data_IF_997516299422
#
_entry.id   IF_997516299422
#
_cell.length_a   1.000
_cell.length_b   1.000
_cell.length_c   1.000
_cell.angle_alpha   90.00
_cell.angle_beta   90.00
_cell.angle_gamma   90.00
#
_symmetry.space_group_name_H-M   'P 1'
#
loop_
_entity.id
_entity.type
_entity.pdbx_description
1 polymer ?
#
# COMPACT_ATOMS: atom_id res chain seq x y z
N UNK A 1 -1.25 -18.83 0.24
CA UNK A 1 0.28 -18.09 1.29
C UNK A 1 1.66 -18.18 1.04
N UNK A 2 2.04 -16.81 1.59
CA UNK A 2 3.51 -16.94 1.15
C UNK A 2 4.42 -17.90 1.80
N UNK A 3 4.40 -18.72 0.91
CA UNK A 3 5.84 -19.94 1.51
C UNK A 3 6.73 -19.61 0.64
N UNK A 4 7.12 -18.68 -0.69
CA UNK A 4 8.62 -18.62 -1.30
C UNK A 4 8.44 -17.01 -1.38
N UNK A 5 10.03 -16.61 -1.24
CA UNK A 5 10.21 -14.95 -1.74
C UNK A 5 8.98 -14.80 -2.95
N UNK A 6 8.85 -13.39 -2.87
CA UNK A 6 7.82 -12.75 -4.08
C UNK A 6 8.70 -12.51 -5.09
N UNK A 7 8.72 -12.88 -6.18
CA UNK A 7 10.06 -12.85 -7.37
C UNK A 7 9.23 -12.20 -8.59
N UNK A 8 7.71 -12.20 -8.92
CA UNK A 8 6.80 -11.88 -9.36
C UNK A 8 6.44 -10.24 -9.75
N UNK A 9 6.03 -9.97 -10.68
CA UNK A 9 5.99 -8.85 -11.41
C UNK A 9 4.80 -7.63 -10.94
N UNK A 10 4.04 -8.59 -10.20
CA UNK A 10 2.65 -7.54 -9.32
C UNK A 10 2.45 -7.94 -8.31
N UNK A 11 3.63 -7.51 -7.23
CA UNK A 11 4.14 -7.82 -6.00
C UNK A 11 4.96 -6.42 -4.96
N UNK A 12 4.02 -6.02 -3.94
CA UNK A 12 4.89 -4.81 -3.54
C UNK A 12 5.28 -5.51 -2.62
N UNK A 13 5.35 -7.06 -2.11
CA UNK A 13 5.85 -7.30 -0.87
C UNK A 13 7.36 -7.66 -0.84
N UNK A 14 7.82 -8.06 -1.68
CA UNK A 14 9.12 -7.92 -1.85
C UNK A 14 10.00 -6.40 -1.71
N UNK A 15 9.79 -5.56 -2.03
CA UNK A 15 9.38 -4.02 -1.49
C UNK A 15 9.37 -3.92 0.20
N UNK A 16 7.99 -4.09 0.39
CA UNK A 16 7.95 -3.79 1.72
C UNK A 16 8.73 -4.64 2.78
N UNK A 17 9.16 -6.14 2.35
CA UNK A 17 10.29 -7.34 3.04
C UNK A 17 11.66 -6.47 2.84
N UNK A 18 12.04 -5.55 2.07
CA UNK A 18 13.15 -4.90 1.83
C UNK A 18 13.49 -3.71 2.34
N UNK A 19 12.43 -3.33 2.54
CA UNK A 19 12.48 -2.00 3.84
C UNK A 19 12.40 -2.56 5.50
N UNK A 20 11.85 -3.30 5.37
CA UNK A 20 11.46 -3.62 7.13
C UNK A 20 12.72 -4.76 7.31
N UNK A 21 13.59 -5.29 6.46
CA UNK A 21 14.80 -5.77 6.49
C UNK A 21 15.82 -4.39 6.27
N UNK A 22 15.70 -3.36 5.84
CA UNK A 22 16.81 -2.55 6.03
C UNK A 22 16.18 -1.46 7.49
N UNK A 23 15.11 -1.23 8.13
CA UNK A 23 15.06 -0.93 9.42
C UNK A 23 15.99 -1.94 10.54
N UNK A 24 15.56 -2.98 10.09
CA UNK A 24 16.49 -3.85 11.20
C UNK A 24 18.22 -3.44 10.93
N UNK A 25 18.13 -3.41 9.73
CA UNK A 25 20.37 -3.85 9.88
C UNK A 25 20.76 -2.39 9.75
N UNK A 26 19.82 -1.40 8.83
CA UNK A 26 20.72 0.22 9.06
C UNK A 26 19.88 1.13 9.52
N UNK A 27 18.43 0.95 10.14
CA UNK A 27 18.23 1.85 11.10
C UNK A 27 17.19 2.71 10.84
N UNK A 28 16.40 3.74 11.48
CA UNK A 28 15.46 4.64 11.34
C UNK A 28 16.57 6.44 10.86
N UNK A 29 16.51 6.46 9.19
CA UNK A 29 16.40 7.35 9.16
C UNK A 29 18.41 7.74 9.43
N UNK A 30 18.82 6.36 8.57
CA UNK A 30 20.44 5.71 8.60
C UNK A 30 20.82 5.85 7.11
N UNK A 31 21.95 5.96 6.99
CA UNK A 31 22.57 5.47 5.75
C UNK A 31 22.50 3.90 5.35
N UNK A 32 21.78 3.40 4.14
CA UNK A 32 21.44 2.07 3.97
C UNK A 32 21.93 1.75 2.42
N UNK A 33 23.39 0.72 2.30
CA UNK A 33 23.78 0.66 1.56
C UNK A 33 23.13 -0.26 -0.09
N UNK A 34 22.32 -0.97 0.34
CA UNK A 34 21.69 -2.56 -0.53
C UNK A 34 20.96 -1.90 -2.15
N UNK A 35 20.55 -0.43 -2.01
CA UNK A 35 19.82 0.33 -3.29
C UNK A 35 20.43 1.34 -3.31
N UNK A 36 20.37 1.62 -4.75
CA UNK A 36 21.09 2.55 -5.38
C UNK A 36 21.98 3.36 -4.99
N UNK A 37 23.30 2.10 -4.89
CA UNK A 37 24.82 2.56 -3.86
C UNK A 37 24.39 3.24 -2.54
N UNK A 38 23.28 3.53 -1.87
CA UNK A 38 23.28 4.05 -0.69
C UNK A 38 22.14 5.12 -0.73
N UNK A 39 21.02 4.74 0.20
CA UNK A 39 20.63 5.90 0.57
C UNK A 39 20.15 6.26 2.19
N UNK A 40 19.64 7.16 2.75
CA UNK A 40 18.54 7.33 3.91
C UNK A 40 17.27 6.37 3.82
N UNK A 41 17.29 5.84 4.97
CA UNK A 41 15.86 5.39 4.57
C UNK A 41 14.82 5.51 5.70
N UNK A 42 13.73 5.51 5.09
CA UNK A 42 12.58 6.17 5.14
C UNK A 42 12.20 7.95 5.20
N UNK A 43 13.17 8.29 4.45
CA UNK A 43 12.68 9.63 4.72
C UNK A 43 11.36 10.07 3.11
N UNK A 44 11.52 8.97 2.28
CA UNK A 44 9.90 9.59 2.14
C UNK A 44 8.93 8.02 1.51
N UNK A 45 9.24 7.39 2.22
CA UNK A 45 8.32 6.21 2.85
C UNK A 45 7.79 5.99 4.37
N UNK A 46 6.63 5.52 4.09
CA UNK A 46 5.67 5.18 4.85
C UNK A 46 5.94 4.02 5.91
N UNK A 47 5.84 4.56 7.57
CA UNK A 47 6.91 3.64 8.75
C UNK A 47 5.74 2.78 9.09
N UNK A 48 4.42 2.84 9.65
CA UNK A 48 3.32 2.62 10.50
C UNK A 48 4.02 0.59 10.46
N UNK A 49 3.40 0.12 9.42
CA UNK A 49 3.55 -1.15 9.07
C UNK A 49 4.76 -1.66 9.51
N UNK A 50 6.12 -0.78 9.30
CA UNK A 50 6.86 -1.40 9.39
C UNK A 50 7.41 -1.28 10.99
N UNK A 51 7.27 -0.65 11.28
CA UNK A 51 7.19 -0.43 13.25
C UNK A 51 6.50 -1.69 13.56
N UNK A 52 5.30 -1.80 13.14
CA UNK A 52 4.58 -2.70 13.66
C UNK A 52 5.12 -4.08 13.34
N UNK A 53 5.57 -4.53 11.94
CA UNK A 53 6.23 -5.48 12.06
C UNK A 53 7.44 -6.13 12.51
N UNK A 54 8.05 -5.12 12.67
CA UNK A 54 9.64 -4.98 13.37
C UNK A 54 10.34 -5.92 14.63
N UNK A 55 9.26 -5.96 15.84
CA UNK A 55 9.51 -6.78 16.74
C UNK A 55 9.01 -8.46 16.43
N UNK A 56 8.28 -8.49 15.66
CA UNK A 56 8.18 -9.97 15.03
C UNK A 56 9.27 -10.19 14.17
N UNK A 57 9.78 -9.61 13.25
CA UNK A 57 11.09 -10.24 12.44
C UNK A 57 12.40 -10.02 13.17
N UNK A 58 12.29 -9.32 14.38
CA UNK A 58 13.10 -9.85 15.68
C UNK A 58 13.12 -10.97 16.45
N UNK A 59 11.98 -11.30 16.67
CA UNK A 59 11.60 -12.99 17.34
C UNK A 59 11.63 -13.68 16.05
N UNK A 60 11.40 -13.80 14.90
CA UNK A 60 11.16 -14.45 14.05
C UNK A 60 12.75 -15.12 13.56
N UNK A 61 13.67 -13.93 13.39
CA UNK A 61 14.56 -13.80 12.39
C UNK A 61 14.42 -13.90 10.90
N UNK A 62 13.19 -13.95 11.00
CA UNK A 62 13.20 -14.20 9.56
C UNK A 62 11.91 -13.02 8.78
N UNK A 63 12.07 -12.39 7.53
CA UNK A 63 11.23 -11.10 7.20
C UNK A 63 10.31 -11.87 6.51
N UNK A 64 10.04 -13.04 5.99
CA UNK A 64 8.68 -13.61 5.69
C UNK A 64 7.48 -14.06 6.19
N UNK A 65 8.17 -15.17 7.67
CA UNK A 65 7.72 -15.03 8.27
C UNK A 65 7.04 -14.03 9.50
N UNK A 66 7.86 -13.18 9.54
CA UNK A 66 7.45 -11.68 10.44
C UNK A 66 6.46 -11.14 9.22
N UNK A 67 6.63 -11.11 8.24
CA UNK A 67 5.58 -10.02 7.20
C UNK A 67 4.35 -11.10 7.01
N UNK A 68 4.30 -12.59 7.26
CA UNK A 68 2.95 -13.10 7.17
C UNK A 68 2.21 -12.91 8.71
N UNK A 69 3.38 -13.41 9.14
CA UNK A 69 2.40 -13.11 11.10
C UNK A 69 1.82 -12.13 11.14
N UNK A 70 2.44 -11.02 10.31
CA UNK A 70 2.09 -9.61 10.65
C UNK A 70 0.61 -9.59 9.62
N UNK A 71 0.62 -9.90 9.00
CA UNK A 71 -0.85 -9.99 7.66
C UNK A 71 -2.21 -10.83 8.84
N UNK A 72 -1.62 -11.92 9.38
CA UNK A 72 -2.81 -12.61 10.22
C UNK A 72 -2.98 -11.79 11.50
N UNK A 73 -2.54 -10.88 12.41
CA UNK A 73 -2.32 -9.67 13.28
C UNK A 73 -3.23 -8.48 12.30
N UNK A 74 -3.04 -8.27 11.52
CA UNK A 74 -3.82 -7.04 10.90
C UNK A 74 -5.15 -7.88 11.01
N UNK A 75 -5.47 -8.87 10.48
CA UNK A 75 -6.91 -9.27 9.79
C UNK A 75 -6.96 -9.37 11.34
N UNK A 76 -6.82 -10.10 12.13
CA UNK A 76 -7.17 -10.10 13.65
C UNK A 76 -8.11 -8.55 14.63
N UNK A 77 -6.72 -7.52 14.21
CA UNK A 77 -7.10 -6.18 14.90
C UNK A 77 -7.95 -5.74 13.89
N UNK A 78 -8.05 -5.99 12.84
CA UNK A 78 -9.07 -5.55 12.09
C UNK A 78 -10.74 -5.75 12.46
N UNK A 79 -10.76 -7.08 12.44
CA UNK A 79 -12.15 -7.97 13.28
C UNK A 79 -11.94 -7.15 15.18
N UNK A 80 -11.29 -7.26 15.32
CA UNK A 80 -11.64 -6.11 16.47
C UNK A 80 -11.98 -4.93 16.79
N UNK A 81 -11.72 -3.86 15.81
CA UNK A 81 -11.51 -3.24 15.76
C UNK A 81 -13.20 -3.18 15.22
N UNK A 82 -13.70 -3.60 14.18
CA UNK A 82 -15.15 -3.81 13.63
C UNK A 82 -15.62 -4.57 14.88
N UNK A 83 -15.79 -5.63 15.69
CA UNK A 83 -16.25 -6.04 16.73
C UNK A 83 -16.31 -4.97 17.36
N UNK A 84 -15.48 -4.01 17.74
CA UNK A 84 -15.77 -2.76 18.44
C UNK A 84 -17.15 -1.91 18.04
N UNK A 85 -16.70 -1.26 16.62
CA UNK A 85 -18.11 -0.05 16.02
C UNK A 85 -18.99 -1.35 15.72
N UNK A 86 -19.18 -2.29 15.71
CA UNK A 86 -20.60 -3.17 15.78
C UNK A 86 -21.29 -3.02 16.98
N UNK A 87 -20.51 -2.97 18.14
CA UNK A 87 -20.92 -2.61 19.00
C UNK A 87 -21.54 -1.38 19.58
N UNK A 88 -20.69 -0.33 19.37
CA UNK A 88 -21.34 1.25 18.78
C UNK A 88 -22.32 1.26 18.27
N UNK A 89 -22.36 0.73 16.81
CA UNK A 89 -23.36 0.40 16.14
C UNK A 89 -24.85 -0.02 16.40
N UNK A 90 -24.76 -1.41 17.72
CA UNK A 90 -25.64 -1.73 17.75
C UNK A 90 -25.91 -3.10 16.79
N UNK A 91 -24.80 -3.24 16.42
CA UNK A 91 -24.83 -4.51 15.20
C UNK A 91 -24.45 -6.23 15.98
N UNK A 92 -25.62 -7.02 15.70
CA UNK A 92 -25.32 -8.39 15.41
C UNK A 92 -24.17 -8.58 15.47
N UNK A 93 -23.53 -9.89 16.33
CA UNK A 93 -22.30 -10.64 15.54
C UNK A 93 -22.57 -11.13 14.36
N UNK A 94 -23.24 -11.88 13.82
CA UNK A 94 -23.58 -11.99 12.06
C UNK A 94 -23.33 -10.91 11.35
N UNK A 95 -24.01 -9.69 11.76
CA UNK A 95 -23.76 -8.38 10.82
C UNK A 95 -22.36 -7.71 11.30
N UNK A 96 -21.42 -8.11 11.92
CA UNK A 96 -20.44 -8.04 12.32
C UNK A 96 -19.42 -8.78 11.43
N UNK A 97 -19.75 -9.94 11.29
CA UNK A 97 -18.73 -11.11 10.50
C UNK A 97 -18.87 -10.44 9.31
N UNK A 98 -19.94 -10.81 8.95
CA UNK A 98 -20.72 -10.18 7.22
C UNK A 98 -20.00 -9.01 6.94
N UNK A 99 -20.07 -8.02 7.85
CA UNK A 99 -19.06 -6.72 7.65
C UNK A 99 -17.49 -6.80 7.30
N UNK A 100 -16.91 -7.95 8.20
CA UNK A 100 -15.57 -8.04 8.07
C UNK A 100 -15.43 -8.53 6.63
N UNK A 101 -16.06 -9.88 6.16
CA UNK A 101 -16.30 -10.45 4.98
C UNK A 101 -15.68 -9.56 3.76
N UNK A 102 -17.66 -8.71 3.64
CA UNK A 102 -17.44 -7.78 2.78
C UNK A 102 -16.55 -6.73 2.76
N UNK A 103 -15.19 -6.54 3.60
CA UNK A 103 -14.75 -5.44 3.95
C UNK A 103 -13.27 -6.14 3.42
N UNK A 104 -13.02 -7.34 4.05
CA UNK A 104 -11.60 -8.07 3.79
C UNK A 104 -11.76 -9.01 2.84
N UNK A 105 -12.67 -9.66 2.24
CA UNK A 105 -12.76 -10.70 1.36
C UNK A 105 -13.74 -10.52 0.31
N UNK A 106 -13.42 -9.49 -0.14
CA UNK A 106 -14.04 -9.01 -1.35
C UNK A 106 -12.74 -9.17 -2.46
N UNK A 107 -13.29 -8.84 -3.91
CA UNK A 107 -11.55 -9.28 -4.99
C UNK A 107 -11.14 -7.44 -4.78
N UNK A 108 -11.37 -6.73 -4.49
CA UNK A 108 -10.82 -5.38 -4.53
C UNK A 108 -9.35 -5.57 -3.18
N UNK A 109 -10.27 -5.93 -2.11
CA UNK A 109 -9.53 -6.29 -1.27
C UNK A 109 -8.55 -7.74 -1.32
N UNK A 110 -8.79 -8.78 -1.78
CA UNK A 110 -7.67 -9.77 -1.93
C UNK A 110 -6.46 -9.61 -2.95
N UNK A 111 -7.34 -8.75 -3.77
CA UNK A 111 -6.30 -8.01 -4.62
C UNK A 111 -5.45 -7.13 -4.32
N UNK A 112 -5.56 -6.45 -3.70
CA UNK A 112 -4.91 -5.51 -3.01
C UNK A 112 -3.89 -5.76 -2.26
N UNK A 113 -4.12 -6.15 -0.95
CA UNK A 113 -3.56 -6.29 -0.14
C UNK A 113 -2.95 -7.72 0.22
N UNK A 114 -3.42 -8.83 -0.33
CA UNK A 114 -3.09 -9.63 -0.94
C UNK A 114 -2.38 -10.42 -1.58
N UNK A 115 -2.37 -10.12 -2.65
CA UNK A 115 -1.92 -10.56 -4.02
C UNK A 115 -0.74 -9.68 -4.36
N UNK A 116 -1.08 -8.10 -4.72
CA UNK A 116 -0.33 -7.31 -4.91
C UNK A 116 0.35 -6.83 -3.56
N UNK A 117 0.25 -7.07 -2.11
CA UNK A 117 0.99 -6.64 -1.00
C UNK A 117 0.90 -5.33 -0.33
N UNK A 118 -0.01 -5.04 -1.07
CA UNK A 118 0.21 -3.06 -0.01
C UNK A 118 -0.57 -3.03 1.25
N UNK A 119 0.41 -3.84 1.56
CA UNK A 119 0.37 -4.13 3.50
C UNK A 119 0.34 -2.90 4.23
N UNK A 120 0.89 -1.85 3.87
CA UNK A 120 0.81 -0.74 3.98
C UNK A 120 -0.42 0.06 4.20
N UNK A 121 -1.26 -0.09 2.99
CA UNK A 121 -2.74 0.65 2.95
C UNK A 121 -3.52 -0.60 3.58
N UNK A 122 -3.18 -1.18 3.69
CA UNK A 122 -4.11 -2.56 4.80
C UNK A 122 -4.01 -1.98 6.19
N UNK A 123 -2.74 -1.99 6.60
CA UNK A 123 -2.25 -1.57 7.86
C UNK A 123 -3.61 -0.12 8.30
N UNK A 124 -2.96 0.96 7.16
CA UNK A 124 -3.85 2.12 6.94
C UNK A 124 -5.14 1.96 7.36
N UNK A 125 -5.76 1.27 7.10
CA UNK A 125 -6.99 0.88 6.95
C UNK A 125 -7.94 0.16 8.35
N UNK A 126 -6.99 -0.95 8.95
CA UNK A 126 -7.21 -1.30 9.82
C UNK A 126 -7.02 -0.27 10.86
N UNK A 127 -6.30 0.69 11.21
CA UNK A 127 -6.71 1.63 11.70
C UNK A 127 -7.54 2.74 11.60
N UNK A 128 -8.33 2.89 10.32
CA UNK A 128 -8.88 3.92 10.15
C UNK A 128 -10.14 2.80 10.65
N UNK A 129 -10.19 1.33 10.74
CA UNK A 129 -11.81 0.76 11.52
C UNK A 129 -11.33 0.94 12.64
N UNK A 130 -10.85 1.13 13.54
CA UNK A 130 -10.63 1.64 14.97
C UNK A 130 -10.75 2.86 15.49
N UNK A 131 -10.77 4.02 14.08
CA UNK A 131 -10.37 5.47 14.42
C UNK A 131 -12.12 5.15 14.33
N UNK A 132 -12.76 5.43 13.06
CA UNK A 132 -14.15 5.32 12.82
C UNK A 132 -14.79 4.75 13.73
N UNK A 133 -14.58 3.55 14.81
CA UNK A 133 -15.23 3.36 15.89
C UNK A 133 -15.25 3.88 16.84
N UNK A 134 -13.74 5.02 17.45
CA UNK A 134 -13.91 5.99 18.01
C UNK A 134 -15.02 7.07 17.73
N UNK A 135 -14.55 7.43 16.32
CA UNK A 135 -15.21 8.86 15.97
C UNK A 135 -17.40 8.38 15.70
N UNK A 136 -17.54 7.56 15.46
CA UNK A 136 -19.02 7.03 15.42
C UNK A 136 -19.59 6.70 17.32
N UNK A 137 -18.90 6.47 18.23
CA UNK A 137 -19.08 6.22 19.54
C UNK A 137 -18.89 7.34 19.95
N UNK A 138 -18.66 8.60 19.74
CA UNK A 138 -18.33 10.40 20.26
C UNK A 138 -19.78 10.75 19.38
N UNK A 139 -19.80 10.30 18.22
CA UNK A 139 -20.95 11.21 17.46
C UNK A 139 -22.40 11.99 18.20
N UNK A 140 -22.80 11.02 19.26
CA UNK A 140 -23.97 11.44 19.75
C UNK A 140 -23.34 11.74 21.44
N UNK A 141 -22.45 11.42 21.82
CA UNK A 141 -21.94 11.77 23.15
C UNK A 141 -20.98 13.13 23.39
N UNK A 142 -20.90 13.42 24.37
CA UNK A 142 -19.86 14.58 24.68
C UNK A 142 -18.39 14.41 24.44
N UNK A 143 -17.13 14.66 23.91
CA UNK A 143 -16.27 14.44 23.66
C UNK A 143 -15.72 14.81 25.56
N UNK A 144 -15.13 13.67 26.06
CA UNK A 144 -13.91 13.31 27.30
C UNK A 144 -12.80 13.29 27.27
N UNK A 145 -12.03 13.01 28.20
CA UNK A 145 -10.95 12.57 28.41
C UNK A 145 -10.09 11.29 27.76
N UNK A 146 -11.40 10.29 27.67
CA UNK A 146 -11.08 9.16 26.97
C UNK A 146 -10.46 9.48 25.30
N UNK A 147 -11.75 10.43 24.91
CA UNK A 147 -11.85 10.50 23.58
C UNK A 147 -10.36 11.10 22.69
N UNK A 148 -9.61 11.88 23.90
CA UNK A 148 -8.05 12.94 23.59
C UNK A 148 -7.48 11.67 23.84
N UNK A 149 -7.46 10.53 24.62
CA UNK A 149 -6.62 9.48 24.92
C UNK A 149 -6.26 8.65 24.08
N UNK A 150 -7.39 8.16 23.07
CA UNK A 150 -7.41 7.24 21.95
C UNK A 150 -7.23 8.05 20.83
N UNK A 151 -7.55 9.46 20.23
CA UNK A 151 -7.90 10.24 19.25
C UNK A 151 -6.17 10.01 18.81
N UNK A 152 -5.62 10.66 19.91
CA UNK A 152 -4.48 11.13 19.69
C UNK A 152 -3.09 10.40 18.91
N UNK A 153 -2.92 8.90 19.50
CA UNK A 153 -2.28 7.87 19.66
C UNK A 153 -2.59 6.90 18.11
N UNK A 154 -4.03 6.76 18.32
CA UNK A 154 -4.75 6.05 16.95
C UNK A 154 -4.68 7.26 15.44
N UNK A 155 -4.55 8.14 15.72
CA UNK A 155 -4.96 9.03 14.39
C UNK A 155 -3.41 9.77 13.85
N UNK A 156 -2.37 9.70 15.13
CA UNK A 156 -0.94 10.01 14.99
C UNK A 156 0.10 8.67 14.07
N UNK A 157 -0.74 7.01 14.53
CA UNK A 157 -0.28 6.12 13.81
C UNK A 157 -0.78 6.34 12.47
N UNK A 158 -2.11 6.34 11.79
CA UNK A 158 -2.51 6.62 10.60
C UNK A 158 -1.92 8.21 10.23
N UNK A 159 -1.36 9.11 10.13
CA UNK A 159 -0.19 9.84 9.62
C UNK A 159 1.11 9.04 9.03
N UNK A 160 1.48 8.34 10.20
CA UNK A 160 2.74 7.91 9.77
C UNK A 160 2.56 6.00 8.91
N UNK A 161 1.12 5.53 8.98
CA UNK A 161 0.98 4.48 8.58
C UNK A 161 0.89 4.53 6.96
N UNK A 162 0.14 5.84 6.39
CA UNK A 162 -0.40 5.65 4.77
C UNK A 162 -1.02 6.65 4.38
N UNK A 163 -0.41 7.74 3.45
CA UNK A 163 -0.35 9.30 3.18
C UNK A 163 -2.27 9.10 3.03
N UNK A 164 -2.72 8.20 1.88
CA UNK A 164 -3.78 7.92 1.17
C UNK A 164 -5.42 7.76 2.75
N UNK A 165 -4.90 6.83 3.39
CA UNK A 165 -5.83 6.74 4.61
C UNK A 165 -5.91 7.55 5.23
N UNK A 166 -4.63 8.83 5.92
CA UNK A 166 -4.64 9.84 6.80
C UNK A 166 -5.44 10.74 5.78
N UNK A 167 -5.24 11.42 4.65
CA UNK A 167 -6.28 11.82 4.10
C UNK A 167 -8.28 11.75 3.87
N UNK A 168 -8.44 10.38 4.24
CA UNK A 168 -9.76 9.91 3.63
C UNK A 168 -10.26 10.21 5.34
N UNK A 169 -9.39 9.41 5.90
CA UNK A 169 -9.70 9.59 7.62
C UNK A 169 -9.92 10.86 7.94
N UNK A 170 -9.32 12.06 7.71
CA UNK A 170 -9.58 13.15 7.53
C UNK A 170 -11.08 13.91 7.48
N UNK A 171 -11.55 13.57 6.00
CA UNK A 171 -12.82 13.20 5.98
C UNK A 171 -13.59 12.79 6.87
N UNK A 172 -13.60 11.95 7.54
CA UNK A 172 -14.39 11.49 8.97
C UNK A 172 -14.27 11.99 9.94
N UNK A 173 -13.07 12.42 10.28
CA UNK A 173 -12.59 13.76 11.61
C UNK A 173 -13.53 14.90 11.16
N UNK A 174 -13.72 15.61 9.90
CA UNK A 174 -14.61 16.45 9.84
C UNK A 174 -16.26 16.28 9.81
N UNK A 175 -16.72 14.97 9.45
CA UNK A 175 -17.65 14.52 9.69
C UNK A 175 -18.02 14.81 11.11
N UNK A 176 -17.14 14.68 12.28
CA UNK A 176 -17.87 14.57 13.67
C UNK A 176 -17.55 16.32 14.11
N UNK A 177 -16.53 17.03 13.49
CA UNK A 177 -16.17 17.92 14.09
C UNK A 177 -17.60 19.15 13.47
N UNK A 178 -18.12 18.90 12.03
CA UNK A 178 -19.25 19.81 11.61
C UNK A 178 -20.52 19.23 13.09
N UNK A 179 -20.77 18.47 13.46
CA UNK A 179 -21.98 18.11 14.21
C UNK A 179 -21.63 18.53 15.52
N UNK A 180 -20.34 18.64 16.02
CA UNK A 180 -20.02 18.86 17.35
C UNK A 180 -20.78 20.56 17.49
N UNK A 181 -20.32 20.86 19.44
CA UNK A 181 -20.25 22.41 19.57
C UNK A 181 -19.28 22.75 19.11
N UNK A 182 -19.09 25.02 19.60
CA UNK A 182 -17.80 24.95 19.58
C UNK A 182 -16.66 24.67 20.52
N UNK A 183 -17.01 24.47 21.68
CA UNK A 183 -15.90 23.66 22.45
C UNK A 183 -15.36 22.52 22.46
N UNK A 184 -16.08 21.50 21.95
CA UNK A 184 -15.82 20.27 21.25
C UNK A 184 -14.99 20.06 20.14
N UNK A 185 -15.46 21.29 19.10
CA UNK A 185 -14.67 21.65 17.78
C UNK A 185 -13.08 21.63 17.97
N UNK A 186 -12.88 22.94 19.10
CA UNK A 186 -11.26 22.87 19.77
C UNK A 186 -10.33 21.57 20.15
N UNK A 187 -11.35 20.50 20.93
CA UNK A 187 -10.71 19.95 21.63
C UNK A 187 -10.46 18.65 20.27
N UNK A 188 -11.12 18.66 19.05
CA UNK A 188 -10.99 17.71 17.49
C UNK A 188 -9.79 19.04 16.69
N UNK A 189 -9.60 19.54 16.87
CA UNK A 189 -8.60 20.71 16.61
C UNK A 189 -7.04 20.47 17.17
N UNK A 190 -7.64 20.62 18.76
CA UNK A 190 -6.22 20.21 19.47
C UNK A 190 -5.70 18.98 19.93
N UNK A 191 -6.66 17.85 19.38
CA UNK A 191 -6.52 16.11 19.15
C UNK A 191 -5.41 16.27 18.17
N UNK A 192 -6.29 16.73 16.47
CA UNK A 192 -5.19 16.70 15.50
C UNK A 192 -4.04 17.58 15.28
N UNK A 193 -3.77 18.45 16.13
CA UNK A 193 -2.62 18.98 16.11
C UNK A 193 -1.69 18.06 17.02
N UNK A 194 -2.01 17.74 18.08
CA UNK A 194 -1.14 16.81 18.64
C UNK A 194 -0.49 15.34 18.54
N UNK A 195 -1.75 14.56 17.60
CA UNK A 195 -1.61 13.52 16.91
C UNK A 195 -0.15 14.22 15.70
N UNK A 196 -0.48 15.19 14.69
CA UNK A 196 0.38 15.89 13.88
C UNK A 196 2.08 15.70 14.82
N UNK A 197 1.82 16.49 15.77
CA UNK A 197 3.17 16.84 16.54
C UNK A 197 3.59 15.02 17.24
N UNK A 198 2.79 13.90 17.30
CA UNK A 198 3.36 13.04 17.83
C UNK A 198 3.79 12.21 16.58
N UNK A 199 3.71 12.67 15.25
CA UNK A 199 3.90 11.67 13.66
C UNK A 199 4.83 12.64 13.36
N UNK A 200 5.43 14.19 13.48
CA UNK A 200 6.29 15.22 13.15
C UNK A 200 8.00 14.34 12.65
N UNK A 201 8.19 13.49 13.69
CA UNK A 201 9.55 13.31 13.92
C UNK A 201 9.91 12.26 12.41
N UNK A 202 8.58 11.88 11.52
CA UNK A 202 8.70 11.25 10.72
C UNK A 202 8.45 11.82 9.59
N UNK A 203 7.39 12.95 10.00
CA UNK A 203 6.27 14.12 8.92
C UNK A 203 7.40 14.88 8.50
N UNK A 204 7.83 15.57 9.13
CA UNK A 204 8.79 16.88 9.04
C UNK A 204 10.34 16.33 8.06
N UNK A 205 10.55 15.91 8.45
CA UNK A 205 11.80 15.21 7.23
C UNK A 205 10.79 14.42 5.76
N UNK A 206 10.21 13.81 5.72
CA UNK A 206 9.07 13.69 4.63
C UNK A 206 8.68 14.34 3.77
N UNK A 207 8.00 15.65 4.61
CA UNK A 207 7.88 17.14 3.32
C UNK A 207 9.19 17.84 3.15
N UNK A 208 9.74 17.83 3.80
CA UNK A 208 11.61 18.53 3.29
C UNK A 208 12.23 17.34 2.01
N UNK A 209 11.90 16.50 2.55
CA UNK A 209 12.07 15.26 0.93
C UNK A 209 11.82 15.09 -0.39
N UNK A 210 9.93 15.25 0.46
CA UNK A 210 8.81 15.06 -0.72
C UNK A 210 9.03 16.12 -1.99
N UNK A 211 9.35 17.17 -1.64
CA UNK A 211 9.81 18.09 -2.52
C UNK A 211 10.90 18.19 -3.09
N UNK A 212 12.17 17.26 -2.93
CA UNK A 212 13.29 17.31 -3.28
C UNK A 212 13.76 15.99 -4.33
N UNK A 213 12.91 15.03 -4.21
CA UNK A 213 12.06 13.78 -4.77
C UNK A 213 11.13 13.86 -6.18
N UNK A 214 11.38 12.83 -6.87
CA UNK A 214 10.11 12.35 -7.97
C UNK A 214 8.88 12.04 -7.26
N UNK A 215 8.72 12.29 -6.18
CA UNK A 215 7.32 11.83 -5.21
C UNK A 215 5.82 12.57 -5.72
N UNK A 216 6.54 14.03 -5.81
CA UNK A 216 5.14 15.15 -6.23
C UNK A 216 5.16 15.28 -7.99
N UNK A 217 6.02 14.58 -8.81
CA UNK A 217 5.64 14.12 -10.04
C UNK A 217 4.74 13.08 -10.50
N UNK A 218 5.42 11.92 -9.82
CA UNK A 218 3.97 10.94 -9.44
C UNK A 218 2.87 11.06 -9.78
N UNK A 219 2.14 11.34 -11.02
CA UNK A 219 0.74 11.27 -11.29
C UNK A 219 -0.41 10.07 -11.68
N UNK A 220 -0.41 9.88 -11.05
CA UNK A 220 -1.95 8.46 -11.42
C UNK A 220 -3.33 9.21 -11.95
N UNK A 221 -3.04 9.59 -13.03
CA UNK A 221 -3.88 10.74 -14.13
C UNK A 221 -4.67 9.37 -15.21
N UNK A 222 -4.15 8.52 -15.26
CA UNK A 222 -4.55 7.26 -16.18
C UNK A 222 -6.24 6.74 -16.22
N UNK A 223 -6.19 6.69 -14.98
CA UNK A 223 -7.42 6.10 -14.46
C UNK A 223 -8.44 7.05 -14.68
N UNK A 224 -8.52 8.35 -14.57
CA UNK A 224 -9.88 9.62 -14.88
C UNK A 224 -10.46 8.75 -16.40
N UNK A 225 -9.91 8.07 -17.32
CA UNK A 225 -10.43 7.97 -18.59
C UNK A 225 -12.05 7.00 -18.19
N UNK A 226 -12.91 7.59 -19.12
CA UNK A 226 -14.40 6.35 -19.19
C UNK A 226 -14.21 5.49 -19.79
N UNK A 227 -13.40 4.87 -19.78
CA UNK A 227 -12.65 3.27 -20.19
C UNK A 227 -13.37 2.50 -19.40
N UNK A 228 -13.78 1.69 -19.99
CA UNK A 228 -15.25 0.26 -19.48
C UNK A 228 -13.93 -0.88 -18.33
N UNK A 229 -12.92 -0.36 -18.06
CA UNK A 229 -12.09 -1.43 -16.90
C UNK A 229 -13.03 -1.39 -16.18
N UNK A 230 -12.54 -2.71 -15.39
CA UNK A 230 -12.89 -3.47 -14.33
C UNK A 230 -13.17 -2.53 -13.29
N UNK A 231 -11.73 -1.78 -12.67
CA UNK A 231 -11.51 -0.64 -12.05
C UNK A 231 -12.05 0.44 -12.00
N UNK A 232 -13.13 0.90 -13.29
CA UNK A 232 -13.76 1.98 -13.45
C UNK A 232 -15.21 1.98 -13.13
N UNK A 233 -15.62 0.62 -13.64
CA UNK A 233 -16.91 -0.39 -13.42
C UNK A 233 -17.36 -0.08 -11.87
N UNK A 234 -16.56 -0.64 -10.93
CA UNK A 234 -16.27 -1.09 -9.66
C UNK A 234 -16.05 0.25 -8.80
N UNK A 235 -15.27 1.73 -9.09
CA UNK A 235 -15.43 2.79 -8.79
C UNK A 235 -16.97 3.20 -8.70
N UNK A 236 -17.84 3.17 -10.14
CA UNK A 236 -18.76 3.89 -10.71
C UNK A 236 -19.95 3.25 -9.44
N UNK A 237 -19.81 1.58 -9.59
CA UNK A 237 -20.74 0.89 -8.93
C UNK A 237 -20.86 1.01 -7.40
N UNK A 238 -19.70 1.56 -6.71
CA UNK A 238 -19.43 1.55 -5.32
C UNK A 238 -19.88 2.86 -4.64
N UNK A 239 -19.46 4.00 -5.91
CA UNK A 239 -19.70 5.35 -5.54
C UNK A 239 -21.47 5.46 -6.12
N UNK A 240 -22.55 4.84 -6.75
CA UNK A 240 -23.90 4.72 -6.52
C UNK A 240 -24.23 4.06 -5.35
N UNK A 241 -23.96 3.15 -5.27
CA UNK A 241 -24.09 2.10 -3.75
C UNK A 241 -24.08 2.87 -2.55
N UNK A 242 -23.57 4.00 -2.65
CA UNK A 242 -23.28 4.93 -1.02
C UNK A 242 -24.36 5.85 -1.69
N UNK A 243 -24.62 6.61 -1.97
CA UNK A 243 -25.84 7.40 -2.44
C UNK A 243 -26.95 6.62 -2.25
N UNK A 244 -27.52 5.35 -2.96
CA UNK A 244 -28.47 4.59 -2.43
C UNK A 244 -28.84 4.30 -1.52
N UNK A 245 -27.69 3.87 -0.44
CA UNK A 245 -28.34 3.06 0.83
C UNK A 245 -27.79 4.08 1.82
N UNK A 246 -27.25 5.02 1.58
CA UNK A 246 -27.26 6.31 2.17
C UNK A 246 -28.51 7.14 2.07
N UNK A 247 -29.16 7.52 1.04
CA UNK A 247 -30.74 7.81 0.91
C UNK A 247 -31.82 6.71 1.52
N UNK A 248 -31.67 5.26 1.35
CA UNK A 248 -32.39 4.61 2.56
C UNK A 248 -32.27 4.58 4.00
N UNK A 249 -31.13 4.88 4.60
CA UNK A 249 -30.47 5.04 5.92
C UNK A 249 -31.26 5.80 6.09
N UNK A 250 -30.78 7.12 5.11
CA UNK A 250 -31.34 8.46 6.21
C UNK A 250 -32.85 8.80 5.79
N UNK A 251 -33.40 7.98 4.91
CA UNK A 251 -34.88 8.32 5.31
C UNK A 251 -35.70 7.42 6.65
N UNK A 252 -34.87 6.23 6.37
CA UNK A 252 -35.33 5.33 7.73
C UNK A 252 -34.83 6.10 8.75
N UNK A 253 -34.67 7.28 9.08
CA UNK A 253 -33.97 8.01 10.42
C UNK A 253 -35.03 9.57 10.45
N UNK A 254 -36.04 9.47 9.87
CA UNK A 254 -36.94 10.40 9.34
C UNK A 254 -36.37 11.60 8.88
N UNK A 255 -35.14 11.53 7.96
CA UNK A 255 -34.11 12.33 7.32
C UNK A 255 -33.75 13.40 8.05
N UNK A 256 -33.34 12.96 9.32
CA UNK A 256 -32.74 13.76 10.21
C UNK A 256 -30.96 14.55 9.86
N UNK A 257 -31.45 16.01 9.82
CA UNK A 257 -30.42 17.08 9.01
C UNK A 257 -28.71 16.81 9.67
N UNK A 258 -28.90 16.49 11.36
CA UNK A 258 -27.77 16.41 11.95
C UNK A 258 -26.74 15.12 11.36
N UNK A 259 -27.79 14.12 11.25
CA UNK A 259 -26.91 12.82 10.22
C UNK A 259 -27.04 13.00 8.84
N UNK A 260 -27.85 13.55 8.48
CA UNK A 260 -27.45 14.57 7.01
C UNK A 260 -26.05 15.44 7.40
N UNK A 261 -25.80 16.19 8.21
CA UNK A 261 -24.12 16.98 8.18
C UNK A 261 -23.05 16.52 8.98
N UNK A 262 -23.52 15.13 9.38
CA UNK A 262 -22.26 14.10 9.79
C UNK A 262 -21.94 13.43 8.47
N UNK A 263 -22.51 12.86 7.69
CA UNK A 263 -22.13 12.44 6.51
C UNK A 263 -21.74 13.28 5.00
N UNK A 264 -22.45 14.27 5.41
CA UNK A 264 -21.94 15.33 4.29
C UNK A 264 -20.28 15.60 3.65
N UNK A 265 -19.27 15.46 4.55
CA UNK A 265 -17.84 15.49 3.96
C UNK A 265 -17.84 14.40 3.37
N UNK A 266 -18.43 12.85 3.69
CA UNK A 266 -18.34 11.56 3.06
C UNK A 266 -18.84 11.82 1.21
N UNK A 267 -20.02 12.20 1.49
CA UNK A 267 -21.14 12.41 0.24
C UNK A 267 -20.13 13.37 -0.80
N UNK A 268 -20.03 14.31 -0.25
CA UNK A 268 -19.31 15.25 -0.87
C UNK A 268 -18.00 15.10 -1.46
N UNK A 269 -17.39 14.03 -1.15
CA UNK A 269 -16.31 13.00 -1.31
C UNK A 269 -16.51 12.41 -2.46
N UNK A 270 -17.60 11.56 -2.27
CA UNK A 270 -18.39 10.38 -3.22
C UNK A 270 -18.67 11.19 -4.44
N UNK A 271 -19.15 12.68 -4.35
CA UNK A 271 -19.62 13.07 -5.33
C UNK A 271 -18.55 13.77 -6.15
N UNK A 272 -17.18 14.03 -5.83
CA UNK A 272 -16.13 15.21 -6.38
C UNK A 272 -15.33 13.37 -7.19
N UNK A 273 -15.18 12.29 -6.27
CA UNK A 273 -15.17 10.96 -6.91
C UNK A 273 -15.33 10.57 -8.08
N UNK A 274 -16.91 10.91 -7.69
CA UNK A 274 -17.82 10.21 -9.33
C UNK A 274 -18.02 10.76 -10.33
N UNK A 275 -17.79 12.22 -10.19
CA UNK A 275 -17.77 13.46 -11.37
C UNK A 275 -16.21 13.43 -11.58
N UNK A 276 -15.40 12.53 -10.97
CA UNK A 276 -13.78 13.24 -11.75
C UNK A 276 -13.14 14.18 -11.29
N UNK A 277 -13.95 14.66 -10.83
CA UNK A 277 -13.14 16.09 -10.26
C UNK A 277 -12.12 16.75 -9.07
N UNK A 278 -11.82 15.41 -8.19
CA UNK A 278 -11.26 15.25 -7.47
C UNK A 278 -9.35 15.21 -8.10
N UNK A 279 -9.58 14.85 -8.93
CA UNK A 279 -8.29 14.89 -10.11
C UNK A 279 -7.51 16.31 -10.52
N UNK A 280 -8.48 17.23 -10.10
CA UNK A 280 -7.96 19.09 -10.37
C UNK A 280 -8.10 19.60 -8.52
N UNK A 281 -7.80 18.89 -7.76
CA UNK A 281 -8.14 18.88 -6.12
C UNK A 281 -6.46 18.55 -5.96
N UNK A 282 -5.67 19.45 -5.53
CA UNK A 282 -4.21 19.07 -5.41
C UNK A 282 -4.02 17.76 -4.20
N UNK A 283 -4.51 17.93 -3.57
CA UNK A 283 -4.53 16.73 -2.63
C UNK A 283 -5.22 15.66 -2.49
N UNK A 284 -6.21 15.91 -3.31
CA UNK A 284 -7.05 14.51 -3.70
C UNK A 284 -6.48 13.94 -4.92
N UNK A 285 -5.71 14.36 -5.91
CA UNK A 285 -5.17 13.90 -7.37
C UNK A 285 -3.99 12.81 -6.97
N UNK A 286 -4.00 12.75 -6.09
CA UNK A 286 -2.02 11.95 -5.20
C UNK A 286 -2.80 11.03 -4.98
N UNK A 287 -4.25 10.44 -4.66
CA UNK A 287 -4.53 9.11 -3.90
C UNK A 287 -5.06 8.13 -5.24
N UNK A 288 -4.61 7.38 -5.07
CA UNK A 288 -4.89 6.31 -5.77
C UNK A 288 -6.30 5.49 -5.93
N UNK A 289 -7.05 5.40 -6.95
CA UNK A 289 -8.63 4.90 -6.82
C UNK A 289 -9.10 3.61 -6.06
N UNK A 290 -7.89 2.66 -5.28
CA UNK A 290 -8.58 1.71 -4.51
C UNK A 290 -8.81 1.83 -3.13
N UNK A 291 -7.51 3.41 -2.35
CA UNK A 291 -8.54 3.92 -1.00
C UNK A 291 -10.04 3.93 -1.04
N UNK A 292 -10.01 5.24 -2.48
CA UNK A 292 -11.14 5.64 -2.17
C UNK A 292 -12.49 4.50 -2.62
N UNK A 293 -12.39 3.53 -3.05
CA UNK A 293 -13.14 2.78 -3.97
C UNK A 293 -13.84 1.28 -1.99
N UNK A 294 -12.46 1.18 -1.56
CA UNK A 294 -12.58 0.57 0.26
C UNK A 294 -13.43 1.60 1.14
N UNK A 295 -12.72 3.21 1.27
CA UNK A 295 -13.81 3.77 1.99
C UNK A 295 -15.27 3.84 1.64
N UNK A 296 -15.23 4.00 0.56
CA UNK A 296 -16.50 3.90 -0.31
C UNK A 296 -17.34 2.87 0.46
N UNK A 297 -17.11 1.69 0.14
CA UNK A 297 -17.07 0.61 0.08
C UNK A 297 -17.55 0.41 1.98
N UNK A 298 -16.76 0.56 2.45
CA UNK A 298 -16.95 0.77 4.31
C UNK A 298 -18.53 1.59 4.76
N UNK A 299 -18.43 2.28 4.22
CA UNK A 299 -19.40 3.11 4.38
C UNK A 299 -21.06 2.77 3.86
N UNK A 300 -20.55 1.99 2.33
CA UNK A 300 -21.91 1.06 1.99
C UNK A 300 -22.06 0.16 2.81
N UNK A 301 -21.62 -0.54 3.35
CA UNK A 301 -21.14 -1.76 4.10
C UNK A 301 -22.41 -1.40 5.67
N UNK A 302 -21.81 -0.25 5.76
CA UNK A 302 -22.62 0.55 7.29
C UNK A 302 -23.42 0.82 6.99
N UNK A 303 -24.13 1.77 5.99
CA UNK A 303 -25.61 2.17 5.52
C UNK A 303 -26.50 0.76 5.40
N UNK A 304 -25.94 -0.17 4.81
CA UNK A 304 -26.27 -1.76 4.27
C UNK A 304 -27.06 -2.25 5.82
N UNK A 305 -26.01 -2.61 6.52
CA UNK A 305 -26.77 -3.18 8.05
C UNK A 305 -27.25 -1.64 8.98
N UNK A 306 -27.58 -1.03 8.29
CA UNK A 306 -27.94 0.27 9.43
C UNK A 306 -29.38 0.73 8.99
N UNK A 307 -29.50 0.43 7.66
CA UNK A 307 -30.87 0.37 6.99
C UNK A 307 -32.28 -0.55 7.88
N UNK A 308 -33.29 -0.18 8.36
CA UNK A 308 -34.02 -1.11 8.82
C UNK A 308 -35.28 -1.50 7.48
N UNK A 309 -34.19 -2.70 7.02
CA UNK A 309 -35.47 -3.38 5.53
C UNK A 309 -36.36 -3.94 6.30
N UNK A 310 -36.72 -4.44 7.62
CA UNK A 310 -37.73 -5.05 8.00
C UNK A 310 -39.15 -4.74 7.59
N UNK A 311 -39.21 -3.51 7.16
CA UNK A 311 -40.51 -2.89 6.46
C UNK A 311 -40.82 -3.45 5.04
N UNK A 312 -39.69 -3.77 4.19
CA UNK A 312 -39.59 -4.07 2.54
C UNK A 312 -40.00 -5.53 2.18
N UNK A 313 -41.01 -5.64 1.47
CA UNK A 313 -41.08 -7.29 1.08
C UNK A 313 -40.31 -7.97 0.38
N UNK A 314 -39.09 -7.53 0.02
CA UNK A 314 -37.66 -7.48 -0.52
C UNK A 314 -36.59 -8.15 -0.01
N UNK A 315 -36.68 -8.03 1.65
CA UNK A 315 -35.76 -7.84 2.79
C UNK A 315 -35.02 -9.44 2.71
N UNK A 316 -35.69 -10.24 2.58
CA UNK A 316 -35.22 -11.68 2.71
C UNK A 316 -34.33 -11.80 1.10
N UNK A 317 -34.67 -11.35 0.01
CA UNK A 317 -33.96 -11.41 -0.98
C UNK A 317 -33.07 -10.45 -1.37
N UNK A 318 -32.92 -9.27 -0.59
CA UNK A 318 -31.89 -8.65 -0.55
C UNK A 318 -30.53 -9.13 0.08
N UNK A 319 -30.79 -9.46 1.45
CA UNK A 319 -30.07 -10.67 1.95
C UNK A 319 -29.49 -11.83 1.27
N UNK A 320 -29.64 -12.12 0.54
CA UNK A 320 -30.03 -13.28 -0.02
C UNK A 320 -28.94 -12.98 -1.06
N UNK A 321 -29.29 -11.98 -1.82
CA UNK A 321 -28.27 -11.34 -3.09
C UNK A 321 -26.98 -10.76 -2.53
N UNK A 322 -27.15 -10.32 -1.29
CA UNK A 322 -25.50 -9.63 -0.55
C UNK A 322 -25.13 -10.81 -0.22
N UNK A 323 -25.53 -12.00 0.15
CA UNK A 323 -24.58 -13.28 0.02
C UNK A 323 -24.22 -13.50 -0.90
N UNK A 324 -25.08 -14.16 -1.83
CA UNK A 324 -24.53 -14.66 -3.05
C UNK A 324 -23.68 -13.85 -3.81
N UNK A 325 -23.06 -12.30 -3.64
CA UNK A 325 -22.43 -10.96 -3.95
C UNK A 325 -20.85 -11.53 -2.76
N UNK A 326 -21.09 -11.92 -1.56
CA UNK A 326 -19.66 -12.72 -0.99
C UNK A 326 -19.39 -13.85 -1.58
N UNK A 327 -20.08 -14.86 -1.67
CA UNK A 327 -19.70 -16.25 -2.30
C UNK A 327 -19.31 -15.47 -3.98
N UNK A 328 -19.78 -15.43 -4.17
CA UNK A 328 -19.16 -15.05 -6.05
C UNK A 328 -18.31 -14.12 -6.00
N UNK A 329 -18.19 -13.26 -4.97
CA UNK A 329 -16.07 -12.03 -4.82
C UNK A 329 -15.10 -13.58 -4.21
N UNK A 330 -15.92 -13.86 -3.09
CA UNK A 330 -14.56 -15.59 -2.98
C UNK A 330 -13.98 -16.19 -4.18
N UNK A 331 -15.13 -16.69 -4.48
CA UNK A 331 -14.82 -17.47 -5.91
C UNK A 331 -14.40 -16.88 -6.92
N UNK A 332 -14.70 -15.82 -7.33
CA UNK A 332 -13.78 -15.02 -8.83
C UNK A 332 -12.46 -14.52 -7.98
N UNK A 333 -12.28 -14.42 -6.37
CA UNK A 333 -11.09 -14.03 -5.97
C UNK A 333 -9.92 -15.51 -6.18
N UNK A 334 -10.42 -16.37 -5.69
CA UNK A 334 -10.04 -17.33 -5.58
C UNK A 334 -9.33 -17.99 -7.16
N UNK A 335 -10.16 -18.09 -7.66
CA UNK A 335 -9.79 -18.24 -9.31
C UNK A 335 -9.18 -17.79 -10.22
N UNK A 336 -9.51 -16.05 -10.15
CA UNK A 336 -8.69 -15.19 -11.18
C UNK A 336 -7.71 -14.44 -10.42
N UNK A 337 -7.12 -14.81 -8.92
CA UNK A 337 -6.44 -13.60 -8.44
C UNK A 337 -4.97 -15.55 -8.43
N UNK A 338 -4.25 -16.01 -9.15
CA UNK A 338 -3.33 -16.73 -8.96
C UNK A 338 -2.57 -15.91 -7.09
N UNK A 339 -2.65 -16.96 -6.47
CA UNK A 339 -1.52 -16.95 -5.48
C UNK A 339 -0.18 -17.08 -5.68
N UNK A 340 0.87 -16.71 -4.98
CA UNK A 340 2.35 -16.99 -4.97
C UNK A 340 2.71 -18.23 -5.79
N UNK A 341 3.03 -17.39 -7.17
CA UNK A 341 3.45 -18.86 -7.87
C UNK A 341 4.82 -19.26 -7.61
N UNK A 342 4.74 -20.29 -8.07
CA UNK A 342 6.12 -21.16 -7.65
C UNK A 342 7.31 -20.34 -8.54
N UNK A 343 8.90 -20.47 -8.33
CA UNK A 343 9.30 -20.02 -9.27
C UNK A 343 10.01 -21.13 -10.29
N UNK A 344 9.61 -20.14 -11.74
CA UNK A 344 10.41 -20.24 -13.41
C UNK A 344 11.48 -20.76 -12.85
N UNK A 345 11.80 -21.27 -14.28
CA UNK A 345 13.09 -22.15 -14.04
C UNK A 345 14.12 -20.82 -13.79
N UNK A 346 14.17 -19.60 -14.81
CA UNK A 346 14.61 -18.32 -14.76
C UNK A 346 14.92 -18.02 -13.14
N UNK A 347 14.18 -17.61 -12.81
CA UNK A 347 13.69 -17.19 -10.85
C UNK A 347 14.88 -17.69 -10.30
N UNK A 348 14.74 -19.14 -10.31
CA UNK A 348 15.52 -20.18 -9.64
C UNK A 348 17.26 -19.84 -10.42
N UNK A 349 17.40 -20.41 -11.72
CA UNK A 349 18.46 -19.48 -12.49
C UNK A 349 18.83 -18.27 -11.52
N UNK A 350 18.27 -17.02 -11.74
CA UNK A 350 18.59 -15.68 -10.94
C UNK A 350 19.23 -16.10 -9.46
N UNK A 351 18.17 -16.56 -8.74
CA UNK A 351 18.81 -16.82 -7.27
C UNK A 351 19.36 -17.67 -7.13
N UNK A 352 20.56 -18.45 -8.37
CA UNK A 352 21.51 -19.42 -7.82
C UNK A 352 22.48 -18.52 -8.14
N UNK A 353 22.61 -17.52 -8.60
CA UNK A 353 23.46 -16.44 -9.03
C UNK A 353 24.22 -15.69 -7.96
N UNK A 354 23.21 -15.54 -7.35
CA UNK A 354 23.45 -14.65 -5.51
C UNK A 354 24.76 -15.02 -4.71
N UNK A 355 25.23 -15.89 -4.34
CA UNK A 355 25.99 -16.96 -3.28
C UNK A 355 27.27 -16.62 -4.19
N UNK A 356 27.29 -16.19 -5.48
CA UNK A 356 28.18 -16.12 -6.14
C UNK A 356 28.90 -14.31 -6.21
N UNK A 357 28.43 -13.49 -5.62
CA UNK A 357 28.79 -11.71 -6.01
C UNK A 357 29.10 -11.80 -4.35
N UNK A 358 30.20 -11.06 -4.43
CA UNK A 358 31.11 -10.74 -3.57
C UNK A 358 31.49 -9.01 -3.46
N UNK A 359 30.82 -8.52 -4.44
CA UNK A 359 30.92 -6.73 -4.53
C UNK A 359 29.45 -5.95 -4.72
N UNK A 360 29.92 -4.67 -4.95
CA UNK A 360 28.74 -4.01 -5.51
C UNK A 360 28.23 -4.73 -7.14
N UNK A 361 26.94 -4.77 -7.46
CA UNK A 361 26.76 -5.33 -8.46
C UNK A 361 25.30 -4.38 -9.07
N UNK A 362 25.69 -5.25 -10.96
CA UNK A 362 24.63 -4.31 -11.22
C UNK A 362 23.89 -5.21 -11.96
N UNK A 363 22.26 -5.08 -12.50
CA UNK A 363 21.92 -6.45 -13.32
C UNK A 363 21.06 -5.88 -14.65
N UNK A 364 21.31 -5.96 -15.57
CA UNK A 364 21.15 -5.94 -17.00
C UNK A 364 19.89 -6.85 -17.50
N UNK A 365 18.94 -6.61 -17.57
CA UNK A 365 17.91 -7.32 -18.24
C UNK A 365 17.24 -7.32 -19.29
N UNK A 366 16.94 -8.58 -20.13
CA UNK A 366 16.05 -8.17 -21.19
C UNK A 366 14.48 -7.70 -21.32
N UNK A 367 14.22 -7.31 -21.92
CA UNK A 367 12.53 -6.79 -21.93
C UNK A 367 11.69 -7.52 -21.81
N UNK A 368 11.97 -9.00 -22.68
CA UNK A 368 10.97 -10.00 -22.73
C UNK A 368 10.94 -10.86 -22.22
N UNK A 369 11.30 -10.59 -20.63
CA UNK A 369 11.39 -11.65 -19.76
C UNK A 369 10.22 -10.88 -18.84
N UNK A 370 9.44 -12.63 -18.33
CA UNK A 370 8.37 -12.31 -17.07
C UNK A 370 8.57 -11.90 -15.64
N UNK A 371 9.97 -11.91 -15.13
CA UNK A 371 10.47 -12.05 -14.29
C UNK A 371 10.84 -10.53 -13.79
N UNK A 372 10.55 -10.39 -12.58
CA UNK A 372 10.69 -8.73 -12.12
C UNK A 372 12.11 -8.21 -12.10
N UNK A 373 13.09 -7.31 -12.01
CA UNK A 373 14.64 -7.22 -11.60
C UNK A 373 14.27 -6.94 -10.22
N UNK A 374 13.41 -5.78 -10.05
CA UNK A 374 13.20 -5.09 -8.85
C UNK A 374 12.95 -6.29 -7.67
N UNK A 375 12.32 -7.19 -7.65
CA UNK A 375 12.19 -8.11 -6.64
C UNK A 375 13.79 -8.96 -6.33
N UNK A 376 14.68 -9.29 -7.45
CA UNK A 376 15.89 -9.28 -7.00
C UNK A 376 16.70 -8.60 -6.28
N UNK A 377 16.52 -7.29 -6.82
CA UNK A 377 17.45 -6.54 -5.60
C UNK A 377 17.00 -5.99 -4.65
N UNK A 378 15.95 -7.04 -3.79
CA UNK A 378 15.21 -7.12 -2.24
C UNK A 378 15.65 -8.40 -1.97
N UNK A 379 15.83 -9.42 -3.06
CA UNK A 379 16.43 -10.76 -2.28
C UNK A 379 17.62 -10.81 -2.20
N UNK A 380 18.73 -10.21 -2.93
CA UNK A 380 19.66 -9.97 -2.67
C UNK A 380 20.77 -9.09 -1.57
N UNK A 381 19.29 -7.70 -1.15
CA UNK A 381 19.82 -7.56 0.06
C UNK A 381 19.32 -8.09 0.95
N UNK A 382 18.29 -9.14 1.21
CA UNK A 382 17.37 -9.43 2.28
C UNK A 382 18.30 -10.78 3.09
N UNK A 383 19.36 -11.76 1.77
CA UNK A 383 19.43 -13.01 1.91
C UNK A 383 20.82 -12.91 1.54
N UNK A 384 21.43 -12.17 1.19
CA UNK A 384 22.79 -11.95 1.25
C UNK A 384 23.75 -10.47 1.26
N UNK A 385 23.09 -9.71 1.44
CA UNK A 385 23.47 -8.23 2.48
C UNK A 385 23.84 -7.79 1.31
N UNK A 386 23.50 -8.23 0.03
CA UNK A 386 24.26 -7.29 -1.38
C UNK A 386 23.94 -5.88 -2.12
N UNK A 387 24.91 -4.99 -1.61
CA UNK A 387 24.18 -3.77 -2.75
C UNK A 387 24.30 -3.86 -4.05
N UNK A 388 23.25 -2.92 -4.41
CA UNK A 388 22.85 -3.21 -6.09
C UNK A 388 22.94 -1.37 -6.33
N UNK A 389 23.26 -1.30 -7.65
CA UNK A 389 23.28 0.54 -7.93
C UNK A 389 21.79 0.45 -8.60
N UNK A 390 20.75 -0.24 -8.78
CA UNK A 390 19.54 -0.37 -9.12
C UNK A 390 19.01 -0.57 -7.43
N UNK A 391 17.18 -0.08 -7.19
CA UNK A 391 16.21 0.05 -6.36
C UNK A 391 14.98 -0.32 -6.78
N UNK A 392 13.84 -0.18 -5.77
CA UNK A 392 12.55 -0.36 -5.77
C UNK A 392 11.74 0.97 -6.37
N UNK A 393 12.23 1.98 -5.58
CA UNK A 393 11.15 3.11 -5.63
C UNK A 393 12.56 4.24 -6.06
N UNK A 394 12.02 4.90 -7.42
CA UNK A 394 13.08 5.72 -7.98
C UNK A 394 13.14 7.32 -7.24
N UNK A 395 12.22 7.37 -6.60
CA UNK A 395 11.94 8.55 -5.44
C UNK A 395 12.96 7.91 -4.08
N UNK A 396 13.74 6.76 -4.15
CA UNK A 396 14.92 7.14 -3.34
C UNK A 396 15.99 7.77 -3.73
N UNK A 397 15.94 7.67 -4.83
CA UNK A 397 17.71 8.56 -5.73
C UNK A 397 16.88 9.83 -5.87
N UNK A 398 18.27 10.81 -6.42
CA UNK A 398 18.70 11.78 -7.01
C UNK A 398 18.27 11.58 -8.40
N UNK A 399 17.66 12.53 -9.11
CA UNK A 399 17.52 12.69 -10.61
C UNK A 399 18.50 12.83 -11.66
N UNK A 400 19.51 12.77 -11.03
CA UNK A 400 21.03 13.05 -11.90
C UNK A 400 21.52 11.28 -11.66
N UNK A 401 21.25 10.91 -10.46
CA UNK A 401 21.26 9.18 -10.33
C UNK A 401 20.70 8.55 -11.32
N UNK A 402 19.42 8.61 -11.32
CA UNK A 402 18.43 8.11 -11.93
C UNK A 402 18.80 8.05 -13.98
N UNK A 403 19.34 9.13 -13.97
CA UNK A 403 19.80 9.67 -15.38
C UNK A 403 20.91 8.81 -15.55
N UNK A 404 22.00 8.49 -14.43
CA UNK A 404 22.89 7.96 -15.06
C UNK A 404 23.03 6.16 -15.06
N UNK A 405 21.75 6.39 -14.25
CA UNK A 405 21.03 4.61 -14.43
C UNK A 405 20.51 4.27 -15.53
N UNK A 406 19.86 5.14 -16.38
CA UNK A 406 19.59 4.95 -17.50
C UNK A 406 20.22 5.18 -18.75
N UNK A 407 21.29 6.38 -18.44
CA UNK A 407 22.45 6.17 -19.95
C UNK A 407 23.18 4.85 -19.56
N UNK A 408 23.56 4.12 -18.12
CA UNK A 408 23.80 2.71 -18.21
C UNK A 408 23.36 1.78 -19.09
N UNK A 409 21.81 1.56 -18.92
CA UNK A 409 21.14 0.62 -20.13
C UNK A 409 20.98 1.28 -21.50
N UNK A 410 21.22 2.54 -21.66
CA UNK A 410 21.23 2.60 -23.31
C UNK A 410 22.60 2.74 -23.81
N UNK A 411 23.97 3.15 -23.31
CA UNK A 411 25.06 2.56 -23.47
C UNK A 411 25.32 1.36 -23.80
N UNK A 412 24.50 0.26 -23.20
CA UNK A 412 24.31 -1.03 -22.97
C UNK A 412 23.82 -1.78 -24.50
N UNK A 413 22.59 -1.32 -24.59
CA UNK A 413 22.01 -1.43 -25.77
C UNK A 413 22.41 -1.26 -26.96
N UNK A 414 23.00 -0.04 -27.27
CA UNK A 414 23.72 1.20 -28.16
C UNK A 414 25.27 0.31 -28.67
N UNK A 415 25.54 -0.75 -27.62
CA UNK A 415 26.82 -1.09 -28.30
C UNK A 415 27.95 -0.38 -27.99
N UNK A 416 27.88 0.45 -26.90
CA UNK A 416 28.97 1.32 -26.30
C UNK A 416 29.75 1.33 -25.19
N UNK A 417 31.02 0.69 -25.32
CA UNK A 417 31.17 -0.40 -23.98
C UNK A 417 32.10 1.04 -23.80
N UNK A 418 32.63 1.65 -24.02
CA UNK A 418 33.88 2.87 -23.43
C UNK A 418 32.87 3.67 -22.35
N UNK A 419 31.22 4.04 -22.83
CA UNK A 419 30.59 4.51 -21.62
C UNK A 419 29.95 3.62 -20.50
N UNK A 420 29.67 2.07 -21.26
CA UNK A 420 29.16 1.12 -20.21
C UNK A 420 30.08 1.00 -19.23
N UNK A 421 31.42 0.70 -19.78
CA UNK A 421 32.51 0.59 -18.84
C UNK A 421 32.70 1.78 -17.72
N UNK A 422 32.58 3.22 -18.28
CA UNK A 422 32.64 4.39 -17.52
C UNK A 422 31.98 4.37 -16.44
N UNK A 423 30.69 4.16 -16.78
CA UNK A 423 29.48 4.85 -15.95
C UNK A 423 29.23 3.30 -15.01
N UNK A 424 29.85 1.73 -14.57
CA UNK A 424 30.10 1.14 -14.51
C UNK A 424 30.77 1.71 -13.17
N UNK A 425 32.38 2.12 -13.37
CA UNK A 425 33.32 2.43 -12.90
C UNK A 425 32.90 3.92 -11.81
N UNK A 426 31.78 4.63 -12.23
CA UNK A 426 31.72 5.47 -11.59
C UNK A 426 30.37 5.36 -10.76
N UNK A 427 29.49 4.32 -10.39
CA UNK A 427 29.13 3.50 -9.84
C UNK A 427 29.96 2.43 -8.75
N UNK A 428 31.12 2.50 -8.42
CA UNK A 428 31.68 1.79 -8.34
C UNK A 428 31.13 0.13 -8.29
N UNK A 429 30.74 -0.65 -9.73
CA UNK A 429 30.40 -1.75 -9.76
C UNK A 429 31.26 -2.98 -9.68
N UNK A 430 31.72 -3.51 -9.40
CA UNK A 430 32.61 -4.54 -9.61
C UNK A 430 32.28 -5.95 -10.61
N UNK A 431 30.94 -5.73 -10.08
CA UNK A 431 30.07 -7.14 -11.22
C UNK A 431 28.77 -6.98 -11.60
N UNK A 432 28.51 -7.52 -12.86
CA UNK A 432 27.25 -7.09 -13.55
C UNK A 432 26.73 -8.80 -13.85
N UNK A 433 25.44 -8.91 -13.50
CA UNK A 433 24.79 -9.74 -13.83
C UNK A 433 23.93 -9.78 -14.88
N UNK A 434 23.60 -10.58 -16.07
CA UNK A 434 22.88 -10.43 -17.24
C UNK A 434 21.86 -11.52 -17.29
N UNK A 435 20.61 -11.52 -17.50
CA UNK A 435 19.58 -12.53 -17.42
C UNK A 435 18.84 -12.31 -18.49
N UNK A 436 18.10 -13.63 -18.88
CA UNK A 436 17.30 -13.58 -20.06
C UNK A 436 18.41 -14.06 -21.23
N UNK A 437 17.56 -12.91 -22.61
CA UNK A 437 18.49 -13.35 -23.69
C UNK A 437 19.90 -12.50 -23.96
N UNK A 438 20.32 -11.80 -22.61
CA UNK A 438 21.20 -11.17 -22.48
C UNK A 438 22.32 -11.76 -22.47
N UNK A 439 21.87 -13.36 -21.45
CA UNK A 439 23.36 -13.91 -21.26
C UNK A 439 23.76 -14.63 -22.06
N UNK A 440 25.17 -14.61 -22.53
CA UNK A 440 26.32 -15.33 -23.85
C UNK A 440 25.58 -14.68 -25.02
N UNK A 441 24.72 -13.38 -25.25
CA UNK A 441 24.92 -12.46 -26.81
C UNK A 441 25.62 -11.33 -26.44
N UNK A 442 26.45 -11.25 -25.47
CA UNK A 442 27.20 -9.61 -25.13
C UNK A 442 28.85 -9.92 -25.82
N UNK A 443 28.91 -8.80 -26.27
CA UNK A 443 30.32 -8.18 -26.61
C UNK A 443 30.62 -8.13 -25.14
N UNK A 444 31.27 -8.95 -24.21
CA UNK A 444 31.21 -8.47 -22.93
C UNK A 444 31.88 -7.25 -22.85
N UNK A 445 32.48 -6.28 -23.64
CA UNK A 445 33.31 -4.37 -23.10
C UNK A 445 34.46 -5.40 -22.02
N UNK A 446 34.86 -6.11 -22.60
CA UNK A 446 36.15 -6.41 -21.78
C UNK A 446 35.90 -7.39 -20.31
N UNK A 447 34.75 -7.56 -20.03
CA UNK A 447 34.57 -7.60 -18.42
C UNK A 447 34.76 -9.24 -18.60
N UNK A 448 34.77 -10.23 -17.77
CA UNK A 448 35.73 -11.62 -17.47
C UNK A 448 34.48 -12.31 -16.77
N UNK A 449 34.06 -13.32 -17.41
CA UNK A 449 33.10 -14.27 -16.80
C UNK A 449 33.31 -14.98 -15.60
N UNK A 450 32.23 -14.77 -14.66
CA UNK A 450 32.86 -15.89 -13.15
C UNK A 450 31.69 -16.46 -12.83
N UNK A 451 30.79 -16.77 -13.41
CA UNK A 451 29.87 -17.84 -13.59
C UNK A 451 28.55 -17.65 -14.86
N UNK A 452 28.66 -18.77 -15.33
CA UNK A 452 27.30 -18.68 -16.55
C UNK A 452 26.72 -20.09 -16.32
N UNK A 453 25.19 -19.45 -16.29
CA UNK A 453 23.95 -20.56 -16.44
C UNK A 453 23.26 -20.43 -18.00
N UNK A 454 21.83 -21.05 -17.93
CA UNK A 454 21.70 -21.26 -19.38
C UNK A 454 20.95 -19.70 -19.37
N UNK A 455 20.02 -19.21 -18.66
CA UNK A 455 19.77 -18.00 -18.89
C UNK A 455 20.76 -16.70 -17.94
N UNK A 456 20.77 -16.83 -17.43
CA UNK A 456 22.22 -16.15 -16.66
C UNK A 456 23.26 -16.00 -16.68
N UNK A 457 24.19 -14.74 -16.23
CA UNK A 457 25.33 -14.52 -16.42
C UNK A 457 25.94 -14.13 -15.61
N UNK A 458 27.15 -14.23 -14.88
CA UNK A 458 27.92 -13.34 -13.58
C UNK A 458 29.26 -12.94 -14.61
N UNK A 459 29.89 -11.20 -14.23
CA UNK A 459 30.64 -11.51 -14.96
C UNK A 459 31.34 -9.88 -13.70
N UNK A 460 32.75 -10.00 -14.11
CA UNK A 460 33.43 -9.16 -13.28
C UNK A 460 34.22 -7.95 -14.22
N UNK A 461 33.93 -6.79 -13.64
CA UNK A 461 35.01 -5.62 -14.21
C UNK A 461 36.32 -5.74 -13.64
N UNK A 462 36.66 -6.11 -15.15
CA UNK A 462 38.69 -6.02 -14.78
C UNK A 462 39.36 -4.70 -14.78
#
# INVERSE_FOLDING_TARGET
MIWTFPLDFTNDWASYMAQLHFLKVCGFHNFCPYWYSGFITFQTAALGWKFFALPLYLITKNVLSATFISLILLYALGFLFLYILGKVQKLSLIEIIAFFLFFFANPIAIGNFIRLGRIVSLFGFVLFLGFAALIFKYKNCPLDKKFFLYMVPLYGLIFISHQQEMILSSFLLLSLFLIKKNKERIWIILSGLISLLLASFWLVPFVINASKTNVLNYQQSNWLNWSLTPTNLAATLVSLSVFFLFYFYWKGIDKNKRELLFFSPILTLNLLFFLKVISFIPILKHISPDPYILFFLFFSILFLFKIKIRNLKWEKIIWTIVFLVVILSLVISTIKTPYFTKYTELEREVVSIFPFIEGKYAMIWSPDVSSYPKAYFAYGAIYYNLSSIHGWYDQLASSDYLKKLENLYGSYYEKECGDFIRILKDFKTEEVVFYGYDCGKVNTCGLKEKVSKNKVCLYKLT
#
